data_IF_453612636490
#
_entry.id   IF_453612636490
#
_cell.length_a   1.000
_cell.length_b   1.000
_cell.length_c   1.000
_cell.angle_alpha   90.00
_cell.angle_beta   90.00
_cell.angle_gamma   90.00
#
_symmetry.space_group_name_H-M   'P 1'
#
loop_
_entity.id
_entity.type
_entity.pdbx_description
1 polymer ?
#
# COMPACT_ATOMS: atom_id res chain seq x y z
N UNK A 1 -14.13 -12.12 11.03
CA UNK A 1 -14.01 -11.15 9.51
C UNK A 1 -12.14 -11.51 9.38
N UNK A 2 -12.19 -12.39 8.28
CA UNK A 2 -10.74 -13.02 8.18
C UNK A 2 -10.31 -11.55 7.24
N UNK A 3 -8.85 -11.60 7.38
CA UNK A 3 -8.11 -10.71 7.01
C UNK A 3 -7.07 -11.14 5.52
N UNK A 4 -6.74 -11.10 4.81
CA UNK A 4 -6.00 -11.73 3.46
C UNK A 4 -4.99 -10.23 3.38
N UNK A 5 -3.47 -10.52 3.71
CA UNK A 5 -2.21 -8.99 3.25
C UNK A 5 -1.95 -9.67 2.15
N UNK A 6 -2.26 -8.82 0.62
CA UNK A 6 -1.57 -9.56 -0.66
C UNK A 6 -0.91 -8.28 -0.68
N UNK A 7 1.17 -8.82 -0.57
CA UNK A 7 2.13 -8.68 -0.68
C UNK A 7 2.42 -8.79 -2.35
N UNK A 8 2.44 -7.64 -2.97
CA UNK A 8 3.21 -7.60 -4.25
C UNK A 8 4.81 -6.90 -4.48
N UNK A 9 5.63 -7.56 -5.22
CA UNK A 9 6.88 -7.28 -5.00
C UNK A 9 7.45 -7.67 -6.20
N UNK A 10 8.32 -6.82 -6.90
CA UNK A 10 9.59 -7.20 -7.98
C UNK A 10 10.77 -6.46 -7.60
N UNK A 11 11.42 -7.86 -7.31
CA UNK A 11 12.83 -7.76 -8.02
C UNK A 11 13.77 -6.66 -6.83
N UNK A 12 13.05 -6.20 -5.32
CA UNK A 12 13.52 -5.92 -4.61
C UNK A 12 13.39 -6.04 -2.99
N UNK A 13 14.19 -6.93 -3.08
CA UNK A 13 14.58 -8.35 -2.06
C UNK A 13 14.40 -6.94 -0.32
N UNK A 14 15.24 -6.11 -0.19
CA UNK A 14 15.40 -5.58 0.54
C UNK A 14 14.09 -4.69 1.26
N UNK A 15 13.60 -4.34 0.26
CA UNK A 15 12.11 -3.52 0.26
C UNK A 15 11.02 -4.49 1.08
N UNK A 16 11.20 -5.36 0.43
CA UNK A 16 10.41 -6.73 0.46
C UNK A 16 10.89 -7.33 2.20
N UNK A 17 11.72 -7.70 2.35
CA UNK A 17 12.61 -7.93 3.73
C UNK A 17 11.28 -7.37 4.71
N UNK A 18 12.32 -5.79 4.32
CA UNK A 18 11.78 -4.81 5.56
C UNK A 18 9.88 -4.61 5.68
N UNK A 19 9.21 -4.64 4.65
CA UNK A 19 7.81 -4.89 4.48
C UNK A 19 7.72 -5.87 5.81
N UNK A 20 7.76 -7.11 5.45
CA UNK A 20 7.87 -8.50 5.77
C UNK A 20 7.91 -8.62 7.13
N UNK A 21 9.78 -7.96 7.83
CA UNK A 21 10.03 -7.63 9.15
C UNK A 21 9.08 -7.06 9.95
N UNK A 22 8.70 -5.41 9.07
CA UNK A 22 7.84 -4.92 9.95
C UNK A 22 6.42 -5.34 10.50
N UNK A 23 6.14 -6.12 9.27
CA UNK A 23 4.80 -7.10 9.81
C UNK A 23 4.38 -7.62 11.19
N UNK A 24 5.96 -8.64 10.79
CA UNK A 24 6.09 -9.52 12.31
C UNK A 24 6.22 -8.61 13.07
N UNK A 25 7.15 -7.42 13.18
CA UNK A 25 7.42 -7.40 14.56
C UNK A 25 6.18 -6.34 15.06
N UNK A 26 5.41 -5.84 14.18
CA UNK A 26 4.29 -4.61 14.63
C UNK A 26 3.00 -5.14 14.52
N UNK A 27 2.66 -6.31 14.46
CA UNK A 27 1.02 -6.49 14.15
C UNK A 27 1.32 -8.23 14.53
N UNK A 28 -0.22 -8.82 14.90
CA UNK A 28 -0.48 -9.66 15.31
C UNK A 28 -0.21 -11.24 13.88
N UNK A 29 0.76 -11.11 13.57
CA UNK A 29 0.98 -12.35 12.78
C UNK A 29 -0.14 -13.43 12.62
N UNK A 30 -0.23 -14.05 13.93
CA UNK A 30 -0.85 -15.41 13.61
C UNK A 30 -2.10 -14.98 13.57
N UNK A 31 -2.68 -14.01 13.05
CA UNK A 31 -4.18 -13.56 12.64
C UNK A 31 -4.26 -12.96 11.31
N UNK A 32 -3.21 -13.44 10.66
CA UNK A 32 -2.82 -12.73 8.89
C UNK A 32 -2.23 -13.85 8.26
N UNK A 33 -3.31 -14.29 7.32
CA UNK A 33 -2.73 -15.06 6.06
C UNK A 33 -2.42 -13.91 4.92
N UNK A 34 -1.35 -14.41 4.54
CA UNK A 34 -0.52 -13.59 3.54
C UNK A 34 -0.43 -14.40 2.00
N UNK A 35 -0.65 -13.67 1.09
CA UNK A 35 -0.45 -13.82 -0.44
C UNK A 35 0.64 -12.77 -0.77
N UNK A 36 1.83 -13.67 -1.41
CA UNK A 36 3.42 -13.07 -1.94
C UNK A 36 2.87 -12.92 -3.39
N UNK A 37 2.78 -12.12 -4.17
CA UNK A 37 2.25 -12.08 -5.59
C UNK A 37 4.40 -11.43 -5.63
N UNK A 38 4.60 -12.79 -6.02
CA UNK A 38 5.74 -12.18 -6.94
C UNK A 38 6.06 -12.01 -9.00
N UNK A 39 6.40 -10.57 -8.79
CA UNK A 39 6.19 -10.42 -10.63
C UNK A 39 7.41 -10.79 -11.12
N UNK A 40 7.26 -12.25 -11.24
CA UNK A 40 9.09 -12.71 -12.01
C UNK A 40 10.53 -12.32 -11.45
N UNK A 41 10.76 -11.70 -10.43
CA UNK A 41 11.45 -11.23 -9.33
C UNK A 41 12.90 -12.85 -9.62
N UNK A 42 14.12 -12.39 -10.30
CA UNK A 42 15.18 -13.08 -10.54
C UNK A 42 15.93 -13.56 -9.36
N UNK A 43 15.85 -12.16 -8.23
CA UNK A 43 16.97 -12.49 -7.00
C UNK A 43 16.60 -13.44 -5.97
N UNK A 44 16.80 -14.66 -5.87
CA UNK A 44 16.65 -15.90 -5.06
C UNK A 44 16.71 -15.50 -3.86
N UNK A 45 16.96 -15.03 -3.02
CA UNK A 45 16.96 -13.83 -1.48
C UNK A 45 15.27 -14.11 -0.99
N UNK A 46 14.79 -13.53 -2.43
CA UNK A 46 13.35 -12.98 -2.24
C UNK A 46 12.80 -14.60 -1.51
N UNK A 47 12.63 -15.54 -2.26
CA UNK A 47 12.36 -16.92 -2.32
C UNK A 47 12.36 -17.74 -0.96
N UNK A 48 13.79 -17.35 -0.72
CA UNK A 48 14.29 -18.64 0.28
C UNK A 48 14.38 -17.54 1.62
N UNK A 49 13.67 -16.20 1.42
CA UNK A 49 13.15 -15.43 3.51
C UNK A 49 12.09 -15.30 3.28
N UNK A 50 11.06 -15.24 2.32
CA UNK A 50 9.77 -15.64 2.59
C UNK A 50 9.51 -16.94 3.30
N UNK A 51 10.31 -18.25 2.31
CA UNK A 51 10.10 -20.08 2.97
C UNK A 51 10.96 -19.73 4.61
N UNK A 52 11.82 -18.86 4.81
CA UNK A 52 12.12 -19.38 6.06
C UNK A 52 11.29 -18.18 7.11
N UNK A 53 10.20 -17.17 7.00
CA UNK A 53 9.62 -16.21 7.92
C UNK A 53 8.15 -16.94 7.42
N UNK A 54 7.75 -17.75 6.95
CA UNK A 54 6.17 -18.40 6.54
C UNK A 54 5.80 -18.54 7.96
N UNK A 55 6.74 -19.33 8.93
CA UNK A 55 6.18 -19.93 9.93
C UNK A 55 5.51 -18.78 11.17
N UNK A 56 5.70 -17.68 10.21
CA UNK A 56 6.16 -16.52 11.25
C UNK A 56 3.77 -16.27 11.45
N UNK A 57 3.06 -16.35 10.44
CA UNK A 57 1.68 -16.03 9.78
C UNK A 57 1.14 -17.04 10.16
N UNK A 58 -0.09 -16.72 9.95
CA UNK A 58 -1.36 -18.26 10.11
C UNK A 58 -1.14 -18.80 8.75
N UNK A 59 -0.96 -18.44 7.60
CA UNK A 59 -0.62 -18.92 6.06
C UNK A 59 0.14 -18.17 5.49
N UNK A 60 1.46 -18.57 4.84
CA UNK A 60 2.22 -17.94 3.91
C UNK A 60 1.75 -18.85 2.34
N UNK A 61 1.27 -18.05 1.54
CA UNK A 61 1.26 -18.27 0.08
C UNK A 61 2.11 -17.53 -1.07
N UNK A 62 3.22 -18.33 -1.90
CA UNK A 62 4.33 -17.24 -2.74
C UNK A 62 3.41 -17.93 -4.01
N UNK A 63 2.70 -16.84 -4.88
CA UNK A 63 2.79 -16.38 -6.19
C UNK A 63 3.73 -15.84 -7.15
N UNK A 64 4.50 -16.81 -7.55
CA UNK A 64 5.27 -16.45 -8.78
C UNK A 64 4.30 -16.24 -10.20
N UNK A 65 5.08 -14.88 -10.36
CA UNK A 65 4.31 -15.29 -12.44
C UNK A 65 5.64 -15.60 -12.91
N UNK A 66 5.87 -15.91 -14.24
CA UNK A 66 6.25 -16.91 -15.16
C UNK A 66 6.89 -15.83 -15.69
N UNK A 67 5.99 -14.93 -16.14
CA UNK A 67 5.89 -13.86 -17.77
C UNK A 67 5.80 -12.42 -16.72
N UNK A 68 6.10 -11.97 -17.86
CA UNK A 68 5.80 -10.20 -17.39
C UNK A 68 4.31 -10.34 -18.45
N UNK A 69 4.15 -8.82 -17.49
CA UNK A 69 2.57 -8.37 -18.29
C UNK A 69 2.47 -6.78 -17.93
N UNK A 70 2.18 -5.85 -19.34
CA UNK A 70 2.26 -4.54 -18.47
C UNK A 70 1.05 -4.07 -17.75
N UNK A 71 0.66 -4.76 -17.14
CA UNK A 71 -0.76 -4.63 -15.59
C UNK A 71 -0.28 -5.07 -15.02
N UNK A 72 1.57 -5.34 -14.54
CA UNK A 72 1.65 -6.60 -13.56
C UNK A 72 1.05 -5.90 -12.17
N UNK A 73 1.28 -4.92 -12.21
CA UNK A 73 0.51 -4.25 -10.12
C UNK A 73 -1.11 -5.07 -10.29
N UNK A 74 -1.93 -5.12 -11.25
CA UNK A 74 -3.07 -5.40 -11.41
C UNK A 74 -3.21 -6.73 -11.78
N UNK A 75 -2.71 -7.23 -12.39
CA UNK A 75 -2.63 -9.24 -11.81
C UNK A 75 -1.97 -9.30 -10.84
N UNK A 76 -1.42 -8.75 -10.34
CA UNK A 76 -1.19 -9.44 -9.23
C UNK A 76 -2.55 -8.98 -7.79
N UNK A 77 -2.88 -8.30 -8.33
CA UNK A 77 -4.08 -7.09 -7.53
C UNK A 77 -5.09 -8.41 -7.97
N UNK A 78 -5.94 -8.92 -8.77
CA UNK A 78 -6.52 -9.85 -9.41
C UNK A 78 -6.28 -11.03 -8.79
N UNK A 79 -4.93 -11.51 -8.59
CA UNK A 79 -4.83 -12.89 -8.02
C UNK A 79 -5.17 -12.62 -6.51
N UNK A 80 -4.51 -11.97 -5.88
CA UNK A 80 -4.91 -11.51 -4.65
C UNK A 80 -6.17 -11.70 -4.26
N UNK A 81 -7.30 -11.02 -5.20
CA UNK A 81 -8.70 -10.83 -4.80
C UNK A 81 -9.69 -12.34 -5.23
N UNK A 82 -9.03 -12.87 -6.08
CA UNK A 82 -9.83 -14.28 -6.39
C UNK A 82 -8.81 -15.40 -5.26
N UNK A 83 -8.15 -15.08 -4.84
CA UNK A 83 -7.44 -16.11 -3.97
C UNK A 83 -8.00 -15.41 -2.93
N UNK A 84 -8.27 -14.21 -2.00
CA UNK A 84 -9.65 -13.88 -0.91
C UNK A 84 -10.88 -14.55 -1.24
N UNK A 85 -11.12 -14.41 -2.41
CA UNK A 85 -12.48 -14.99 -2.71
C UNK A 85 -12.42 -16.18 -2.59
N UNK A 86 -11.72 -17.10 -2.74
CA UNK A 86 -11.86 -18.73 -2.66
C UNK A 86 -11.14 -19.33 -1.66
N UNK A 87 -10.89 -18.65 -0.76
CA UNK A 87 -10.42 -18.80 0.79
C UNK A 87 -11.44 -18.54 1.81
N UNK A 88 -12.57 -17.43 1.72
CA UNK A 88 -13.57 -16.81 1.94
C UNK A 88 -13.31 -15.88 3.45
N UNK A 89 -12.30 -14.91 2.19
CA UNK A 89 -11.45 -13.53 3.16
C UNK A 89 -12.54 -12.79 3.24
N UNK A 90 -12.98 -11.92 3.87
CA UNK A 90 -13.99 -10.86 4.19
C UNK A 90 -13.34 -9.57 3.63
N UNK A 91 -12.02 -9.67 3.89
CA UNK A 91 -10.77 -8.28 3.78
C UNK A 91 -9.48 -8.67 3.70
N UNK A 92 -9.39 -7.70 2.23
CA UNK A 92 -7.87 -8.01 1.39
C UNK A 92 -6.81 -7.00 1.42
N UNK A 93 -6.48 -6.54 2.36
CA UNK A 93 -5.11 -5.31 2.49
C UNK A 93 -4.04 -5.32 1.15
N UNK A 94 -3.78 -4.61 0.69
CA UNK A 94 -2.91 -4.59 -0.91
C UNK A 94 -2.02 -3.60 0.38
N UNK A 95 -0.37 -4.28 -0.10
CA UNK A 95 0.28 -3.81 0.20
C UNK A 95 1.70 -3.75 -0.85
N UNK A 96 2.16 -3.15 -1.07
CA UNK A 96 3.54 -2.72 -2.04
C UNK A 96 4.97 -3.44 -0.69
N UNK A 97 5.75 -3.50 -1.50
CA UNK A 97 7.10 -3.79 -0.77
C UNK A 97 8.02 -2.77 -0.35
N UNK A 98 7.21 -1.77 -1.02
CA UNK A 98 8.05 -0.19 -0.28
C UNK A 98 7.00 0.04 1.52
N UNK A 99 6.21 -0.43 1.63
CA UNK A 99 5.57 -0.35 2.69
C UNK A 99 6.59 -1.14 4.20
N UNK A 100 6.36 -0.31 4.76
CA UNK A 100 6.96 -0.53 6.33
C UNK A 100 5.86 0.05 7.37
N UNK A 101 5.47 -0.92 8.94
CA UNK A 101 4.85 -0.72 9.72
C UNK A 101 5.70 -0.16 10.63
N UNK A 102 5.17 1.13 10.81
CA UNK A 102 6.57 2.44 11.71
C UNK A 102 5.95 2.15 13.10
N UNK A 103 4.60 1.75 13.87
CA UNK A 103 4.22 1.85 15.32
C UNK A 103 3.58 0.14 15.29
N UNK A 104 3.82 -0.29 16.71
CA UNK A 104 2.98 -1.46 16.94
C UNK A 104 1.71 -1.03 17.49
N UNK A 105 0.88 -1.67 16.57
CA UNK A 105 -0.50 -1.34 17.20
C UNK A 105 -0.90 -3.28 16.68
N UNK A 106 -1.13 -4.09 18.38
CA UNK A 106 -1.62 -5.36 17.95
C UNK A 106 -3.17 -5.33 17.41
N UNK A 107 -4.25 -4.29 17.77
CA UNK A 107 -5.72 -3.64 17.53
C UNK A 107 -5.71 -3.68 16.08
N UNK A 108 -4.86 -3.35 15.24
CA UNK A 108 -5.06 -2.42 14.01
C UNK A 108 -6.26 -3.47 13.35
N UNK A 109 -6.15 -5.12 13.52
CA UNK A 109 -6.91 -5.73 12.67
C UNK A 109 -8.21 -5.67 13.40
N UNK A 110 -8.55 -5.88 14.05
CA UNK A 110 -10.02 -5.54 14.65
C UNK A 110 -10.39 -4.28 15.11
N UNK A 111 -9.55 -3.06 14.72
CA UNK A 111 -10.26 -2.08 14.22
C UNK A 111 -10.22 -1.57 13.04
N UNK A 112 -9.36 -2.14 12.04
CA UNK A 112 -9.94 -2.38 10.56
C UNK A 112 -11.31 -3.19 10.11
N UNK A 113 -11.11 -4.18 10.96
CA UNK A 113 -12.57 -5.18 10.83
C UNK A 113 -13.88 -4.24 11.53
N UNK A 114 -14.11 -3.75 12.76
CA UNK A 114 -14.61 -2.61 13.60
C UNK A 114 -15.12 -2.26 12.59
N UNK A 115 -14.54 -0.99 12.08
CA UNK A 115 -14.71 -0.25 11.61
C UNK A 115 -15.49 -0.38 10.05
N UNK A 116 -14.79 -1.20 9.53
CA UNK A 116 -15.93 -1.93 7.88
C UNK A 116 -16.99 -2.26 8.62
N UNK A 117 -17.18 -3.33 9.33
CA UNK A 117 -18.38 -3.89 9.39
C UNK A 117 -19.41 -2.56 9.75
N UNK A 118 -18.92 -1.73 10.91
CA UNK A 118 -20.04 -0.62 11.18
C UNK A 118 -20.44 0.53 9.80
N UNK A 119 -19.35 0.25 9.60
CA UNK A 119 -19.68 1.42 7.50
C UNK A 119 -19.64 0.97 6.53
N UNK A 120 -20.98 0.20 6.35
CA UNK A 120 -21.20 -0.22 4.95
C UNK A 120 -20.57 0.22 3.04
N UNK A 121 -20.74 1.36 3.65
CA UNK A 121 -20.51 2.41 2.37
C UNK A 121 -18.78 2.57 2.15
N UNK A 122 -18.36 2.33 3.29
CA UNK A 122 -16.70 2.41 3.30
C UNK A 122 -16.52 1.25 2.38
N UNK A 123 -15.54 1.08 1.62
CA UNK A 123 -15.05 0.08 1.00
C UNK A 123 -13.58 -0.42 1.40
N UNK A 124 -13.16 0.82 1.76
CA UNK A 124 -11.09 0.70 1.97
C UNK A 124 -11.38 1.55 3.15
N UNK A 125 -10.49 0.83 4.10
CA UNK A 125 -9.35 1.92 4.85
C UNK A 125 -7.94 2.15 4.95
N UNK A 126 -7.73 2.93 4.49
CA UNK A 126 -5.94 3.27 4.54
C UNK A 126 -5.33 3.53 5.58
N UNK A 127 -4.24 2.75 5.84
CA UNK A 127 -4.07 3.58 7.29
C UNK A 127 -1.97 3.85 7.03
N UNK A 128 -2.03 4.11 5.85
CA UNK A 128 -0.90 4.47 5.44
C UNK A 128 -0.83 6.20 5.72
N UNK A 129 0.49 6.30 6.29
CA UNK A 129 0.40 8.02 6.31
C UNK A 129 0.29 9.20 5.50
N UNK A 130 -0.71 9.93 4.83
CA UNK A 130 -0.81 11.15 4.36
C UNK A 130 0.21 12.04 4.18
N UNK A 131 1.03 11.95 3.26
CA UNK A 131 1.93 13.07 3.40
C UNK A 131 1.36 14.39 3.32
N UNK A 132 1.69 15.95 4.02
CA UNK A 132 0.82 16.58 4.21
C UNK A 132 1.15 17.53 3.00
N UNK A 133 1.66 17.25 2.41
CA UNK A 133 1.35 17.95 0.47
C UNK A 133 0.18 17.15 -0.18
N UNK A 134 0.12 16.36 -0.06
CA UNK A 134 -1.19 15.57 -0.48
C UNK A 134 -2.66 16.35 0.25
N UNK A 135 -2.63 17.05 0.69
CA UNK A 135 -3.84 17.56 1.36
C UNK A 135 -4.40 18.45 0.77
N UNK A 136 -3.63 19.44 -0.50
CA UNK A 136 -3.96 20.89 -0.30
C UNK A 136 -4.79 20.76 -1.59
N UNK A 137 -4.88 19.78 -1.67
CA UNK A 137 -5.85 19.16 -3.25
C UNK A 137 -6.81 17.94 -3.35
N UNK A 138 -7.63 18.02 -1.73
CA UNK A 138 -8.65 17.42 -1.19
C UNK A 138 -9.19 18.15 -1.31
N UNK A 139 -10.85 17.31 -1.75
CA UNK A 139 -12.09 18.21 -1.57
C UNK A 139 -12.86 18.13 -0.70
N UNK A 140 -14.20 17.70 -0.39
CA UNK A 140 -15.02 17.51 0.52
C UNK A 140 -14.71 16.37 1.24
N UNK A 141 -14.06 16.73 2.58
CA UNK A 141 -13.41 15.40 3.20
C UNK A 141 -14.52 15.31 4.86
N UNK A 142 -15.40 14.63 5.41
CA UNK A 142 -15.90 14.61 6.32
C UNK A 142 -15.36 13.55 7.66
N UNK A 143 -15.80 13.77 8.54
CA UNK A 143 -15.01 13.20 9.43
C UNK A 143 -15.27 12.38 10.77
N UNK A 144 -15.13 10.71 10.83
CA UNK A 144 -16.01 10.25 11.56
C UNK A 144 -15.10 9.54 12.68
N UNK A 145 -15.62 9.44 14.07
CA UNK A 145 -14.78 8.82 15.17
C UNK A 145 -15.45 7.58 15.59
N UNK A 146 -14.58 6.71 15.96
CA UNK A 146 -15.32 5.02 16.69
C UNK A 146 -14.16 5.03 17.26
N UNK A 147 -14.97 5.31 18.27
CA UNK A 147 -13.77 5.10 19.77
C UNK A 147 -13.21 5.95 19.89
N UNK A 148 -11.45 5.80 20.03
CA UNK A 148 -10.38 6.74 20.32
C UNK A 148 -9.70 6.78 18.71
N UNK A 149 -10.44 6.14 17.94
CA UNK A 149 -10.15 6.45 16.32
C UNK A 149 -11.05 7.52 15.63
N UNK A 150 -10.02 7.93 14.62
CA UNK A 150 -10.73 8.94 14.21
C UNK A 150 -10.24 9.17 12.53
N UNK A 151 -10.85 8.77 11.97
CA UNK A 151 -11.29 8.86 10.04
C UNK A 151 -11.74 9.66 9.60
N UNK A 152 -10.96 9.74 8.51
CA UNK A 152 -11.35 10.77 7.29
C UNK A 152 -11.81 10.03 6.26
N UNK A 153 -13.43 10.67 6.20
CA UNK A 153 -13.69 10.25 4.71
C UNK A 153 -14.05 10.49 3.04
N UNK A 154 -12.90 10.27 2.44
CA UNK A 154 -12.83 10.75 1.32
C UNK A 154 -13.97 10.55 0.31
N UNK A 155 -14.78 11.80 0.00
CA UNK A 155 -15.83 11.58 -0.87
C UNK A 155 -15.21 11.89 -2.47
N UNK A 156 -14.31 12.01 -2.12
CA UNK A 156 -13.44 12.70 -3.41
C UNK A 156 -12.43 12.33 -3.96
N UNK A 157 -12.37 11.05 -5.50
CA UNK A 157 -11.60 11.25 -6.46
C UNK A 157 -10.14 11.05 -5.82
N UNK A 158 -9.56 9.98 -5.28
CA UNK A 158 -8.44 9.22 -5.44
C UNK A 158 -8.52 7.73 -5.45
N UNK A 159 -8.27 6.86 -6.17
CA UNK A 159 -7.88 5.67 -5.84
C UNK A 159 -7.07 5.31 -4.75
N UNK A 160 -6.36 4.17 -4.16
CA UNK A 160 -5.17 4.10 -3.42
C UNK A 160 -4.89 2.36 -4.00
N UNK A 161 -4.04 1.81 -4.63
CA UNK A 161 -3.46 0.57 -4.49
C UNK A 161 -2.67 0.01 -3.33
N UNK A 162 -3.45 0.72 -2.37
CA UNK A 162 -3.02 0.15 -0.93
C UNK A 162 -4.12 0.50 0.18
N UNK A 163 -4.34 -0.15 1.45
CA UNK A 163 -5.31 -0.60 2.07
C UNK A 163 -6.22 -1.71 2.51
N UNK A 164 -6.89 -1.91 3.47
CA UNK A 164 -7.91 -2.74 3.96
C UNK A 164 -9.10 -2.49 3.14
N UNK A 165 -9.11 -3.53 1.88
CA UNK A 165 -10.40 -3.89 0.95
C UNK A 165 -11.05 -4.49 1.17
N UNK A 166 -12.61 -4.12 1.23
CA UNK A 166 -13.51 -5.22 1.74
C UNK A 166 -13.66 -6.48 0.30
N UNK A 167 -13.53 -7.22 0.59
CA UNK A 167 -13.26 -8.66 -1.42
C UNK A 167 -14.94 -8.85 -2.03
N UNK A 168 -15.82 -8.14 -0.71
CA UNK A 168 -17.04 -8.46 -1.63
C UNK A 168 -17.61 -7.43 -2.60
N UNK A 169 -16.56 -6.35 -1.98
CA UNK A 169 -16.75 -4.53 -3.36
C UNK A 169 -16.49 -5.49 -4.71
N UNK A 170 -15.29 -6.44 -5.06
CA UNK A 170 -15.19 -6.69 -6.10
C UNK A 170 -16.68 -7.77 -6.80
N UNK A 171 -17.28 -8.10 -6.37
CA UNK A 171 -18.62 -8.40 -6.93
C UNK A 171 -19.55 -7.58 -7.57
N UNK A 172 -19.02 -6.17 -7.11
CA UNK A 172 -19.99 -5.29 -7.45
C UNK A 172 -18.96 -4.25 -8.58
N UNK A 173 -17.83 -3.88 -8.57
CA UNK A 173 -16.94 -3.49 -9.42
C UNK A 173 -16.40 -4.31 -10.49
N UNK A 174 -16.16 -5.39 -10.16
CA UNK A 174 -15.38 -5.96 -10.80
C UNK A 174 -13.89 -6.07 -10.72
N UNK A 175 -13.29 -7.07 -11.73
CA UNK A 175 -11.48 -7.12 -11.07
C UNK A 175 -11.06 -5.82 -12.54
N UNK A 176 -9.97 -5.96 -11.79
CA UNK A 176 -9.41 -4.52 -12.42
C UNK A 176 -8.81 -4.73 -13.91
N UNK A 177 -9.02 -4.16 -14.60
CA UNK A 177 -8.82 -4.26 -16.09
C UNK A 177 -7.26 -4.55 -16.73
N UNK A 178 -6.79 -5.52 -16.87
CA UNK A 178 -5.38 -5.97 -17.89
C UNK A 178 -4.96 -5.31 -19.13
N UNK A 179 -5.99 -5.14 -19.93
CA UNK A 179 -6.01 -4.79 -21.44
C UNK A 179 -5.82 -3.02 -21.37
N UNK A 180 -6.30 -2.47 -20.37
CA UNK A 180 -6.71 -0.78 -20.23
C UNK A 180 -5.52 -0.07 -19.84
N UNK A 181 -4.76 -0.21 -19.34
CA UNK A 181 -3.81 0.46 -18.92
C UNK A 181 -2.57 1.53 -19.21
N UNK A 182 -2.94 2.73 -19.87
CA UNK A 182 -2.03 3.51 -19.90
C UNK A 182 -1.37 4.61 -19.34
N UNK A 183 -0.61 4.99 -19.08
CA UNK A 183 0.15 6.02 -18.89
C UNK A 183 -0.34 7.74 -19.56
N UNK A 184 -0.58 8.64 -18.90
CA UNK A 184 -0.74 9.86 -19.41
C UNK A 184 0.53 10.23 -20.15
N UNK A 185 1.54 9.86 -20.93
CA UNK A 185 2.64 10.98 -21.30
C UNK A 185 2.16 11.53 -21.70
N UNK A 186 2.28 12.83 -21.32
CA UNK A 186 2.35 14.45 -21.30
C UNK A 186 1.92 15.29 -22.57
N UNK A 187 0.63 14.40 -23.34
CA UNK A 187 0.09 15.14 -24.19
C UNK A 187 -0.58 16.40 -23.82
N UNK A 188 0.19 17.62 -23.82
CA UNK A 188 -0.39 19.03 -23.74
C UNK A 188 -1.67 19.06 -24.83
N UNK A 189 -1.83 18.27 -25.54
CA UNK A 189 -2.22 18.89 -27.09
C UNK A 189 -3.37 17.90 -28.06
N UNK A 190 -3.94 16.81 -27.50
CA UNK A 190 -4.16 15.47 -27.55
C UNK A 190 -6.38 16.28 -27.90
N UNK A 191 -6.28 17.47 -29.54
CA UNK A 191 -7.57 16.93 -29.55
C UNK A 191 -8.23 15.91 -30.45
N UNK A 192 -9.29 15.93 -30.26
CA UNK A 192 -10.24 15.08 -30.97
C UNK A 192 -9.83 13.54 -31.14
N UNK A 193 -10.62 12.59 -30.48
CA UNK A 193 -10.36 11.21 -31.13
C UNK A 193 -9.75 10.02 -30.73
N UNK A 194 -8.66 10.04 -29.72
CA UNK A 194 -7.62 9.72 -28.59
C UNK A 194 -8.58 8.78 -27.34
N UNK A 195 -8.76 7.22 -27.25
CA UNK A 195 -9.46 6.75 -26.11
C UNK A 195 -8.75 6.23 -24.98
N UNK A 196 -8.97 7.18 -24.26
CA UNK A 196 -7.99 7.73 -22.78
C UNK A 196 -8.26 6.89 -21.98
N UNK A 197 -6.90 5.71 -22.00
CA UNK A 197 -6.82 4.66 -20.93
C UNK A 197 -6.98 4.94 -19.81
N UNK A 198 -7.49 4.49 -18.59
CA UNK A 198 -7.75 4.57 -17.32
C UNK A 198 -6.69 3.58 -16.47
N UNK A 199 -6.02 4.32 -15.98
CA UNK A 199 -5.27 3.59 -14.49
C UNK A 199 -6.21 2.58 -13.14
N UNK A 200 -5.72 1.69 -13.38
CA UNK A 200 -6.33 0.95 -12.47
C UNK A 200 -6.88 1.42 -11.39
N UNK A 201 -6.18 2.47 -10.91
CA UNK A 201 -7.08 3.08 -9.78
C UNK A 201 -7.61 4.22 -10.29
N UNK A 202 -7.91 4.74 -10.97
CA UNK A 202 -8.66 5.57 -11.80
C UNK A 202 -10.17 4.92 -12.18
N UNK A 203 -9.91 4.10 -12.63
CA UNK A 203 -10.69 2.67 -12.91
C UNK A 203 -11.93 2.10 -11.78
N UNK A 204 -11.04 1.93 -10.88
CA UNK A 204 -11.81 1.50 -9.08
C UNK A 204 -12.55 2.72 -8.71
N UNK A 205 -11.24 4.04 -8.37
CA UNK A 205 -12.46 5.20 -7.74
C UNK A 205 -13.45 5.71 -8.35
N UNK A 206 -13.42 5.29 -9.92
CA UNK A 206 -14.39 5.86 -11.00
C UNK A 206 -15.72 4.50 -10.66
N UNK A 207 -15.21 3.63 -10.75
CA UNK A 207 -16.91 2.40 -10.48
C UNK A 207 -17.43 2.50 -8.92
N UNK A 208 -16.42 2.88 -7.76
CA UNK A 208 -16.97 2.94 -6.54
C UNK A 208 -17.53 4.32 -5.98
N UNK A 209 -17.56 5.49 -7.03
CA UNK A 209 -17.90 6.53 -6.85
C UNK A 209 -19.46 6.52 -8.15
N UNK A 210 -19.58 5.74 -8.69
CA UNK A 210 -20.71 5.68 -9.29
C UNK A 210 -21.55 4.78 -8.52
N UNK A 211 -21.31 3.92 -7.71
CA UNK A 211 -21.78 3.03 -6.64
C UNK A 211 -22.28 4.01 -4.86
N UNK A 212 -21.92 4.79 -5.03
CA UNK A 212 -21.34 5.66 -4.08
C UNK A 212 -20.90 5.08 -2.98
N UNK A 213 -19.63 4.77 -2.76
CA UNK A 213 -18.65 3.81 -2.01
C UNK A 213 -17.65 4.60 -1.76
N UNK A 214 -17.40 4.39 -0.42
CA UNK A 214 -16.10 5.73 -0.43
C UNK A 214 -15.07 5.01 0.48
N UNK A 215 -13.78 5.41 0.72
CA UNK A 215 -12.76 5.54 1.52
C UNK A 215 -12.70 6.03 2.45
N UNK A 216 -12.12 5.27 3.92
CA UNK A 216 -11.34 6.21 4.68
C UNK A 216 -10.38 6.19 5.18
N UNK A 217 -9.44 6.90 5.38
CA UNK A 217 -8.23 6.85 5.82
C UNK A 217 -8.26 7.29 7.54
N UNK A 218 -7.11 6.95 7.59
CA UNK A 218 -6.51 6.55 9.10
C UNK A 218 -6.52 7.57 10.27
N UNK A 219 -6.77 8.53 10.63
CA UNK A 219 -5.95 10.06 11.29
C UNK A 219 -5.15 9.35 12.47
N UNK A 220 -4.65 8.07 12.62
CA UNK A 220 -3.64 7.55 13.23
C UNK A 220 -2.99 6.30 12.66
N UNK A 221 -2.52 6.58 11.24
CA UNK A 221 -1.91 5.75 10.41
C UNK A 221 -0.30 5.15 11.17
N UNK A 222 -0.50 3.96 10.60
CA UNK A 222 0.82 2.87 11.41
C UNK A 222 1.62 2.55 10.15
N UNK A 223 1.31 3.00 9.37
CA UNK A 223 2.05 2.24 8.13
C UNK A 223 3.06 3.74 7.45
N UNK A 224 4.30 3.87 6.21
CA UNK A 224 4.35 4.65 5.84
C UNK A 224 5.02 3.96 4.43
N UNK A 225 4.80 4.22 3.20
CA UNK A 225 5.74 4.03 2.07
C UNK A 225 7.16 4.88 2.26
N UNK A 226 7.71 3.98 2.04
CA UNK A 226 9.43 4.65 1.80
C UNK A 226 9.60 4.92 0.28
N UNK A 227 10.25 5.92 0.44
CA UNK A 227 10.85 6.73 -0.41
C UNK A 227 11.44 5.91 -1.67
N UNK A 228 11.07 5.07 -2.20
CA UNK A 228 12.20 4.71 -3.80
C UNK A 228 12.75 5.98 -4.87
N UNK A 229 13.96 5.52 -4.78
CA UNK A 229 15.11 6.86 -5.77
C UNK A 229 14.87 5.62 -7.28
N UNK A 230 14.48 3.93 -7.14
CA UNK A 230 14.64 3.60 -7.73
C UNK A 230 13.23 2.98 -8.52
N UNK A 231 13.27 2.32 -9.84
CA UNK A 231 12.14 1.66 -10.16
C UNK A 231 12.62 0.12 -10.90
N UNK A 232 11.78 -0.93 -10.59
CA UNK A 232 12.18 -2.06 -11.02
C UNK A 232 11.27 -2.58 -12.48
N UNK A 233 12.08 -2.61 -13.39
CA UNK A 233 10.77 -3.52 -14.36
C UNK A 233 12.34 -4.72 -15.31
N UNK A 234 11.33 -5.78 -14.95
CA UNK A 234 11.95 -7.20 -15.47
C UNK A 234 13.12 -7.39 -14.51
N UNK A 235 14.81 -7.66 -15.38
CA UNK A 235 15.25 -7.84 -14.80
C UNK A 235 16.55 -6.58 -14.06
N UNK A 236 15.67 -5.12 -14.62
CA UNK A 236 16.41 -4.18 -14.44
C UNK A 236 15.81 -2.97 -13.60
N UNK A 237 16.97 -2.54 -12.67
CA UNK A 237 16.67 -1.64 -11.84
C UNK A 237 17.04 -0.26 -12.70
N UNK A 238 16.53 1.12 -12.60
CA UNK A 238 16.73 2.14 -13.18
C UNK A 238 16.43 3.13 -11.59
N UNK A 239 17.54 4.01 -11.85
CA UNK A 239 18.01 5.18 -10.57
C UNK A 239 19.14 4.44 -9.94
N UNK A 240 18.79 4.41 -8.27
CA UNK A 240 19.54 4.49 -7.13
C UNK A 240 19.09 3.67 -6.27
N UNK A 241 19.53 2.38 -6.39
CA UNK A 241 18.49 1.20 -5.58
C UNK A 241 19.59 1.53 -3.94
N UNK A 242 19.16 1.67 -2.88
CA UNK A 242 20.22 1.68 -1.91
C UNK A 242 19.43 0.62 -0.22
N UNK A 243 20.24 -0.21 -0.25
CA UNK A 243 19.86 -1.31 1.19
C UNK A 243 20.08 -0.48 2.15
N UNK A 244 18.69 -0.78 3.11
CA UNK A 244 18.67 0.27 4.54
C UNK A 244 20.13 -0.24 5.44
N UNK A 245 20.90 0.12 5.66
CA UNK A 245 21.53 0.24 6.93
C UNK A 245 21.57 -0.24 8.48
N UNK A 246 20.27 0.08 8.36
CA UNK A 246 19.64 -0.36 9.78
C UNK A 246 18.44 -1.83 9.30
N UNK A 247 17.81 -2.41 10.47
CA UNK A 247 17.08 -3.50 9.97
C UNK A 247 15.93 -2.45 9.48
N UNK A 248 15.42 -1.32 9.61
CA UNK A 248 14.06 -0.89 8.81
C UNK A 248 14.79 0.62 8.32
N UNK A 249 14.33 0.78 6.88
CA UNK A 249 14.42 2.48 6.54
C UNK A 249 14.07 3.24 7.14
N UNK A 250 13.05 3.51 7.96
CA UNK A 250 12.17 4.44 8.60
C UNK A 250 12.43 3.99 9.99
N UNK A 251 12.60 4.81 10.61
CA UNK A 251 12.97 4.75 12.31
C UNK A 251 11.44 4.44 12.73
N UNK A 252 11.21 3.39 13.91
CA UNK A 252 10.26 3.25 14.40
C UNK A 252 9.63 3.83 15.32
N UNK A 253 8.72 4.80 15.96
CA UNK A 253 8.66 5.20 17.11
C UNK A 253 8.48 4.69 18.23
N UNK A 254 8.77 5.47 19.34
CA UNK A 254 8.10 4.76 20.42
C UNK A 254 7.01 4.99 20.69
N UNK A 255 6.45 4.19 22.07
CA UNK A 255 5.11 4.53 22.32
C UNK A 255 4.78 5.73 23.02
N UNK A 256 5.74 6.44 23.78
CA UNK A 256 6.19 7.55 24.48
C UNK A 256 5.60 8.82 23.56
N UNK A 257 6.55 8.68 22.14
CA UNK A 257 6.55 9.70 21.43
C UNK A 257 5.13 10.04 20.67
N UNK A 258 4.55 8.72 20.27
CA UNK A 258 3.07 8.20 19.94
C UNK A 258 2.23 8.77 20.85
N UNK A 259 2.11 8.50 22.32
CA UNK A 259 1.19 9.19 23.63
C UNK A 259 1.21 10.37 23.19
N UNK A 260 2.52 11.28 23.68
CA UNK A 260 3.09 12.62 23.15
C UNK A 260 2.23 13.40 22.14
N UNK A 261 2.45 12.70 20.77
CA UNK A 261 1.64 13.39 19.46
C UNK A 261 0.20 13.12 19.81
N UNK A 262 -0.13 12.06 20.29
CA UNK A 262 -1.69 11.76 20.47
C UNK A 262 -2.14 13.10 21.24
N UNK A 263 -1.71 13.17 21.91
CA UNK A 263 -1.79 14.17 23.30
C UNK A 263 -2.14 15.56 22.77
N UNK A 264 -0.72 15.96 21.94
CA UNK A 264 -0.25 17.41 21.33
C UNK A 264 -1.35 17.69 20.44
N UNK A 265 -1.51 16.27 19.90
CA UNK A 265 -2.53 16.86 18.12
C UNK A 265 -3.92 16.68 18.63
N UNK A 266 -4.28 16.86 19.95
CA UNK A 266 -6.31 16.24 20.46
C UNK A 266 -6.26 17.66 19.65
N UNK A 267 -6.51 18.87 19.18
CA UNK A 267 -6.74 19.97 18.57
C UNK A 267 -6.42 19.43 16.67
N UNK A 268 -5.72 18.80 16.14
CA UNK A 268 -5.25 18.73 15.12
C UNK A 268 -5.94 17.18 14.14
N UNK A 269 -7.00 17.25 13.67
CA UNK A 269 -7.62 16.39 13.27
C UNK A 269 -7.29 15.21 12.08
N UNK A 270 -5.50 15.26 12.40
CA UNK A 270 -5.38 14.67 11.08
C UNK A 270 -3.23 14.37 11.84
N UNK A 271 -3.08 13.33 12.16
CA UNK A 271 -1.51 13.67 12.19
C UNK A 271 -1.17 13.04 11.12
N UNK A 272 0.52 13.71 10.13
CA UNK A 272 0.82 13.67 9.36
C UNK A 272 2.83 13.02 9.46
N UNK A 273 2.89 11.90 8.53
CA UNK A 273 3.97 11.44 8.07
C UNK A 273 5.00 12.27 8.56
N UNK A 274 5.81 13.83 8.13
CA UNK A 274 6.45 14.49 9.17
C UNK A 274 6.48 14.56 10.31
N UNK A 275 5.30 14.26 11.11
CA UNK A 275 5.32 14.94 12.65
C UNK A 275 5.44 13.71 13.18
N UNK A 276 5.48 12.51 12.55
CA UNK A 276 5.38 11.05 13.18
C UNK A 276 6.31 9.87 12.60
N UNK A 277 7.28 10.02 11.53
CA UNK A 277 8.96 9.48 11.33
C UNK A 277 9.71 10.17 11.51
N UNK A 278 10.54 9.91 12.10
CA UNK A 278 12.31 10.33 11.47
C UNK A 278 12.67 9.31 10.61
N UNK A 279 12.59 9.45 8.95
CA UNK A 279 13.37 8.47 8.13
C UNK A 279 14.76 8.26 9.26
N UNK A 280 15.55 7.12 9.46
CA UNK A 280 17.02 7.48 10.09
C UNK A 280 17.93 7.27 8.58
N UNK A 281 18.31 8.46 9.14
CA UNK A 281 19.44 9.86 8.23
C UNK A 281 18.96 9.58 7.28
N UNK A 282 17.31 9.39 6.48
CA UNK A 282 17.03 10.07 4.92
C UNK A 282 16.30 10.89 4.83
N UNK A 283 16.69 12.11 4.59
CA UNK A 283 16.89 12.97 3.85
C UNK A 283 16.75 13.06 2.32
N UNK A 284 16.91 12.25 1.73
CA UNK A 284 16.30 12.91 0.59
C UNK A 284 16.01 13.94 0.36
N UNK A 285 16.48 15.38 0.38
CA UNK A 285 16.26 16.33 -0.24
C UNK A 285 15.84 15.93 -1.66
N UNK A 286 14.70 16.14 -2.58
CA UNK A 286 14.28 15.92 -3.77
C UNK A 286 14.86 16.15 -4.35
N UNK A 287 16.59 15.48 -4.53
CA UNK A 287 17.64 15.62 -5.57
C UNK A 287 16.31 15.15 -6.96
N UNK A 288 16.06 16.44 -7.49
CA UNK A 288 15.47 16.98 -8.50
C UNK A 288 14.55 15.54 -9.20
N UNK A 289 13.39 15.40 -9.31
CA UNK A 289 12.69 14.57 -9.72
C UNK A 289 12.65 14.31 -11.50
N UNK A 290 14.07 15.09 -11.88
CA UNK A 290 14.56 14.85 -13.13
C UNK A 290 16.13 14.69 -13.60
N UNK A 291 16.94 14.51 -12.29
CA UNK A 291 18.34 13.80 -12.49
C UNK A 291 17.79 12.17 -12.48
N UNK A 292 17.27 11.51 -12.61
CA UNK A 292 17.31 10.08 -12.93
C UNK A 292 17.81 9.71 -13.94
N UNK A 293 19.71 9.33 -13.35
CA UNK A 293 20.92 9.16 -14.31
C UNK A 293 20.02 7.95 -14.84
N UNK A 294 20.31 7.40 -15.82
CA UNK A 294 20.07 6.80 -17.10
C UNK A 294 20.83 5.56 -16.48
N UNK A 295 21.26 5.56 -15.58
CA UNK A 295 22.02 4.28 -15.08
C UNK A 295 21.01 3.29 -14.58
N UNK A 296 20.89 2.41 -16.11
CA UNK A 296 20.63 0.36 -16.34
C UNK A 296 21.29 0.13 -15.73
N UNK A 297 21.31 -0.83 -14.64
CA UNK A 297 21.70 -1.82 -13.68
C UNK A 297 21.26 -3.46 -13.85
N UNK A 298 21.38 -4.43 -14.56
CA UNK A 298 20.81 -5.67 -14.67
C UNK A 298 21.21 -6.28 -13.27
N UNK A 299 19.97 -6.60 -13.14
CA UNK A 299 20.24 -7.41 -11.71
C UNK A 299 21.25 -8.43 -11.33
N UNK A 300 22.47 -8.63 -10.51
CA UNK A 300 23.00 -10.21 -10.59
C UNK A 300 22.27 -11.28 -9.90
#
# INVERSE_FOLDING_TARGET
MRILFCLLTCNRYFYFKNCLDSIIEFLPVKDIDIVICDNNTVDSRLKKYADRVGGEFNSLHLKRFKDRHHAELYRAMNYGIEFAKQEGMDIINFIQDDFQYVRKDYEILDKARSFLSKNKNIVQLNTNMVWKYKRKKRGRVDYVSDGDENYAIMKDKFACDNGFTRVSIYNKVGMYPLNKIAFKAKDHNARAGRKKYIEGESWFAHKCKKLKLFRAISMNPNAAMIFDCAYVRGEYIYGEYFAPKEKFYIKPLSNEVISDIKKNNKRMKSTCIENTCEPWGYSVRTLGKHSLSKKKKKIK
#
